data_IF_843067249535
#
_entry.id   IF_843067249535
#
_cell.length_a   1.000
_cell.length_b   1.000
_cell.length_c   1.000
_cell.angle_alpha   90.00
_cell.angle_beta   90.00
_cell.angle_gamma   90.00
#
_symmetry.space_group_name_H-M   'P 1'
#
loop_
_entity.id
_entity.type
_entity.pdbx_description
1 polymer ?
#
# COMPACT_ATOMS: atom_id res chain seq x y z
N UNK A 1 -2.35 -15.39 11.76
CA UNK A 1 -2.68 -15.63 10.57
C UNK A 1 -3.81 -15.31 9.66
N UNK A 2 -4.16 -14.29 9.53
CA UNK A 2 -5.52 -13.73 8.74
C UNK A 2 -5.16 -14.79 7.49
N UNK A 3 -6.57 -15.38 7.36
CA UNK A 3 -7.43 -16.04 6.40
C UNK A 3 -7.02 -15.26 5.03
N UNK A 4 -6.71 -15.57 3.83
CA UNK A 4 -6.78 -14.58 2.50
C UNK A 4 -8.15 -13.89 2.69
N UNK A 5 -8.49 -12.56 2.64
CA UNK A 5 -9.64 -12.24 2.24
C UNK A 5 -10.35 -12.66 1.07
N UNK A 6 -11.56 -13.40 1.23
CA UNK A 6 -12.15 -13.56 0.03
C UNK A 6 -12.42 -12.19 -1.11
N UNK A 7 -11.51 -12.42 -2.23
CA UNK A 7 -11.52 -11.21 -2.95
C UNK A 7 -12.52 -10.64 -3.32
N UNK A 8 -12.63 -9.35 -3.67
CA UNK A 8 -13.51 -8.46 -3.82
C UNK A 8 -14.46 -7.55 -3.38
N UNK A 9 -13.70 -7.06 -2.75
CA UNK A 9 -14.04 -5.45 -2.09
C UNK A 9 -13.73 -4.97 -0.94
N UNK A 10 -13.68 -4.00 -1.10
CA UNK A 10 -13.74 -2.83 0.60
C UNK A 10 -14.63 -3.12 1.83
N UNK A 11 -14.86 -4.43 1.29
CA UNK A 11 -15.92 -5.26 2.10
C UNK A 11 -15.93 -6.54 3.04
N UNK A 12 -14.25 -6.91 2.76
CA UNK A 12 -13.02 -7.53 3.32
C UNK A 12 -13.32 -8.01 4.25
N UNK A 13 -14.25 -8.88 5.41
CA UNK A 13 -13.61 -8.89 7.31
C UNK A 13 -12.51 -9.54 7.07
N UNK A 14 -12.13 -8.96 8.21
CA UNK A 14 -10.59 -9.81 8.99
C UNK A 14 -11.32 -11.29 9.53
N UNK A 15 -9.93 -12.23 10.71
CA UNK A 15 -10.98 -13.23 11.16
C UNK A 15 -12.02 -13.13 12.19
N UNK A 16 -11.68 -11.97 12.85
CA UNK A 16 -12.14 -11.24 13.83
C UNK A 16 -13.52 -10.76 13.59
N UNK A 17 -14.19 -11.52 12.50
CA UNK A 17 -15.14 -10.10 11.60
C UNK A 17 -15.41 -8.71 11.57
N UNK A 18 -14.55 -8.28 11.75
CA UNK A 18 -13.83 -6.84 11.40
C UNK A 18 -14.23 -6.47 10.18
N UNK A 19 -14.69 -5.47 9.67
CA UNK A 19 -14.60 -4.88 8.31
C UNK A 19 -13.03 -4.23 8.24
N UNK A 20 -12.08 -4.62 7.11
CA UNK A 20 -10.63 -4.55 6.76
C UNK A 20 -10.15 -2.93 6.73
N UNK A 21 -11.17 -2.10 6.08
CA UNK A 21 -10.60 -0.95 6.27
C UNK A 21 -10.98 -0.33 8.32
N UNK A 22 -11.83 -0.85 8.93
CA UNK A 22 -12.16 -0.10 10.11
C UNK A 22 -10.74 -0.55 11.24
N UNK A 23 -10.64 -1.75 11.16
CA UNK A 23 -9.59 -3.01 11.55
C UNK A 23 -7.98 -1.71 11.20
N UNK A 24 -8.31 -1.73 10.15
CA UNK A 24 -6.82 -0.64 9.64
C UNK A 24 -6.88 0.86 10.26
N UNK A 25 -7.79 1.10 10.37
CA UNK A 25 -7.55 2.80 11.04
C UNK A 25 -7.95 2.62 12.30
N UNK A 26 -7.93 1.83 12.92
CA UNK A 26 -8.01 1.61 14.67
C UNK A 26 -6.46 0.98 14.36
N UNK A 27 -5.68 0.36 13.91
CA UNK A 27 -4.43 0.24 14.19
C UNK A 27 -3.78 1.03 13.83
N UNK A 28 -3.59 1.87 12.86
CA UNK A 28 -3.04 2.86 12.40
C UNK A 28 -3.10 3.95 14.10
N UNK A 29 -4.60 4.57 13.80
CA UNK A 29 -4.71 5.39 15.24
C UNK A 29 -4.35 5.14 16.33
N UNK A 30 -4.26 3.92 16.70
CA UNK A 30 -3.16 3.27 17.99
C UNK A 30 -1.80 3.84 17.71
N UNK A 31 -1.73 3.97 16.43
CA UNK A 31 -0.31 3.70 16.73
C UNK A 31 0.21 5.43 16.07
N UNK A 32 -0.49 5.98 16.61
CA UNK A 32 -0.65 7.42 16.49
C UNK A 32 -0.44 8.22 15.19
N UNK A 33 -0.89 7.46 14.07
CA UNK A 33 -1.34 8.21 12.78
C UNK A 33 -2.63 8.34 12.58
N UNK A 34 -3.01 9.64 11.66
CA UNK A 34 -4.28 9.99 11.35
C UNK A 34 -4.78 8.54 10.22
N UNK A 35 -5.89 8.55 10.73
CA UNK A 35 -6.94 7.33 10.22
C UNK A 35 -6.78 7.33 8.52
N UNK A 36 -6.72 6.23 7.86
CA UNK A 36 -6.67 5.81 6.51
C UNK A 36 -7.38 6.21 5.81
N UNK A 37 -8.58 6.25 5.93
CA UNK A 37 -9.66 5.92 5.23
C UNK A 37 -10.73 7.74 5.01
N UNK A 38 -10.41 8.00 6.35
CA UNK A 38 -10.81 9.37 6.34
C UNK A 38 -10.14 10.34 6.72
N UNK A 39 -8.83 10.49 6.56
CA UNK A 39 -8.06 11.64 7.06
C UNK A 39 -7.85 12.74 5.21
N UNK A 40 -8.15 13.35 5.26
CA UNK A 40 -8.42 14.56 4.08
C UNK A 40 -7.06 15.40 4.07
N UNK A 41 -6.03 15.83 3.28
CA UNK A 41 -4.81 16.21 3.36
C UNK A 41 -5.17 17.39 2.42
N UNK A 42 -4.87 18.94 3.04
CA UNK A 42 -5.22 19.92 2.73
C UNK A 42 -6.71 20.39 2.54
N UNK A 43 -8.22 19.76 3.00
CA UNK A 43 -9.04 19.72 2.91
C UNK A 43 -9.74 19.85 2.00
N UNK A 44 -10.88 19.61 1.83
CA UNK A 44 -11.97 19.72 1.06
C UNK A 44 -11.91 19.83 -0.94
N UNK A 45 -11.74 20.84 -0.47
CA UNK A 45 -11.08 21.96 -1.81
C UNK A 45 -9.97 21.55 -2.48
N UNK A 46 -8.58 20.92 -1.91
CA UNK A 46 -7.74 20.63 -2.39
C UNK A 46 -7.73 19.71 -3.47
N UNK A 47 -8.82 18.30 -2.25
CA UNK A 47 -9.39 17.46 -2.71
C UNK A 47 -9.68 17.66 -4.10
N UNK A 48 -10.75 18.33 -4.23
CA UNK A 48 -11.65 18.37 -5.23
C UNK A 48 -10.65 18.99 -6.00
N UNK A 49 -9.53 20.24 -6.21
CA UNK A 49 -9.21 20.47 -7.19
C UNK A 49 -8.10 19.24 -8.06
N UNK A 50 -7.52 18.83 -6.70
CA UNK A 50 -6.10 17.52 -6.93
C UNK A 50 -7.01 16.48 -7.94
N UNK A 51 -8.55 16.00 -7.22
CA UNK A 51 -9.26 15.30 -8.32
C UNK A 51 -9.49 15.46 -9.96
N UNK A 52 -9.58 17.16 -10.02
CA UNK A 52 -10.06 17.53 -11.36
C UNK A 52 -8.59 17.76 -11.93
N UNK A 53 -7.61 18.17 -11.25
CA UNK A 53 -6.50 18.16 -12.01
C UNK A 53 -5.95 16.86 -12.49
N UNK A 54 -6.08 15.46 -11.99
CA UNK A 54 -5.88 14.35 -12.19
C UNK A 54 -6.46 13.89 -13.55
N UNK A 55 -7.96 14.44 -13.48
CA UNK A 55 -9.28 13.96 -14.86
C UNK A 55 -8.41 14.39 -15.60
N UNK A 56 -8.32 16.23 -16.49
CA UNK A 56 -8.27 16.56 -16.60
C UNK A 56 -6.56 16.22 -17.47
N UNK A 57 -5.43 15.82 -16.32
CA UNK A 57 -4.16 15.80 -16.73
C UNK A 57 -4.02 14.43 -17.72
N UNK A 58 -5.05 13.24 -17.12
CA UNK A 58 -4.73 12.22 -17.71
C UNK A 58 -5.90 12.26 -19.04
N UNK A 59 -6.94 12.83 -19.58
CA UNK A 59 -7.64 12.93 -20.76
C UNK A 59 -6.51 13.50 -21.73
N UNK A 60 -5.51 14.36 -21.20
CA UNK A 60 -4.93 15.00 -21.98
C UNK A 60 -3.20 14.26 -22.61
N UNK A 61 -3.05 13.16 -21.92
CA UNK A 61 -1.94 12.39 -22.29
C UNK A 61 -1.72 12.37 -23.43
N UNK A 62 -0.80 12.26 -24.35
CA UNK A 62 -0.78 12.40 -25.95
C UNK A 62 -0.85 10.79 -26.17
N UNK A 63 0.20 9.72 -25.45
CA UNK A 63 -0.17 8.44 -25.63
C UNK A 63 -1.77 7.95 -25.79
N UNK A 64 -1.99 8.39 -24.49
CA UNK A 64 -3.99 8.03 -24.51
C UNK A 64 -4.80 8.38 -25.77
N UNK A 65 -4.54 9.61 -26.24
CA UNK A 65 -5.21 10.67 -27.40
C UNK A 65 -4.29 9.37 -28.34
N UNK A 66 -3.12 8.91 -28.97
CA UNK A 66 -2.89 8.38 -30.14
C UNK A 66 -3.45 6.87 -30.44
N UNK A 67 -3.25 6.13 -29.24
CA UNK A 67 -4.32 5.18 -29.41
C UNK A 67 -5.56 5.01 -30.10
N UNK A 68 -6.61 6.38 -30.38
CA UNK A 68 -7.75 6.60 -30.77
C UNK A 68 -7.36 6.69 -32.12
N UNK A 69 -6.42 7.25 -33.00
CA UNK A 69 -5.72 7.41 -34.05
C UNK A 69 -5.39 5.84 -34.84
N UNK A 70 -4.97 5.22 -33.71
CA UNK A 70 -4.32 3.93 -34.48
C UNK A 70 -5.47 3.03 -35.16
N UNK A 71 -6.56 3.16 -34.35
CA UNK A 71 -7.74 1.75 -35.31
C UNK A 71 -8.52 2.28 -36.36
N UNK A 72 -8.59 1.13 -37.22
CA UNK A 72 -9.04 1.15 -38.62
C UNK A 72 -10.71 2.04 -38.44
N UNK A 73 -11.82 1.70 -37.60
CA UNK A 73 -12.50 2.37 -37.20
C UNK A 73 -13.29 2.78 -36.10
N UNK A 74 -14.04 3.93 -35.95
CA UNK A 74 -14.72 4.16 -35.07
C UNK A 74 -14.92 3.79 -34.04
N UNK A 75 -15.98 2.67 -34.81
CA UNK A 75 -16.59 1.52 -33.73
C UNK A 75 -15.22 0.73 -32.89
N UNK A 76 -14.45 0.27 -33.67
CA UNK A 76 -13.28 -0.31 -33.14
C UNK A 76 -12.71 0.53 -31.61
N UNK A 77 -12.65 1.59 -31.85
CA UNK A 77 -11.87 2.94 -30.88
C UNK A 77 -13.32 2.77 -29.82
N UNK A 78 -14.54 2.42 -30.09
CA UNK A 78 -14.79 3.05 -28.83
C UNK A 78 -15.29 1.93 -27.69
N UNK A 79 -15.16 0.30 -28.68
CA UNK A 79 -15.00 -1.08 -28.27
C UNK A 79 -13.77 -1.17 -27.43
N UNK A 80 -12.70 -0.53 -27.98
CA UNK A 80 -11.55 -0.50 -27.13
C UNK A 80 -11.87 0.55 -26.07
N UNK A 81 -12.29 1.33 -25.63
CA UNK A 81 -12.21 2.51 -24.81
C UNK A 81 -13.36 1.45 -24.10
N UNK A 82 -14.20 1.26 -24.42
CA UNK A 82 -15.47 0.53 -23.42
C UNK A 82 -14.47 -1.03 -22.41
N UNK A 83 -13.71 -1.58 -23.24
CA UNK A 83 -12.86 -2.67 -22.27
C UNK A 83 -11.55 -2.24 -21.58
N UNK A 84 -11.27 -0.90 -21.95
CA UNK A 84 -10.08 -0.03 -20.96
C UNK A 84 -10.85 0.23 -19.97
N UNK A 85 -11.90 0.70 -19.87
CA UNK A 85 -13.09 1.27 -18.73
C UNK A 85 -13.33 0.04 -17.89
N UNK A 86 -13.53 -1.06 -18.25
CA UNK A 86 -13.94 -2.35 -17.33
C UNK A 86 -12.59 -2.64 -16.60
N UNK A 87 -11.65 -2.61 -17.35
CA UNK A 87 -10.42 -3.14 -16.44
C UNK A 87 -9.78 -1.77 -15.92
N UNK A 88 -9.79 -0.90 -16.01
CA UNK A 88 -9.79 0.91 -15.03
C UNK A 88 -10.48 0.43 -13.96
N UNK A 89 -11.77 -0.10 -14.16
CA UNK A 89 -12.61 -0.15 -13.30
C UNK A 89 -12.44 -1.16 -12.18
N UNK A 90 -11.88 -2.26 -13.08
CA UNK A 90 -11.37 -3.63 -11.75
C UNK A 90 -10.36 -2.85 -10.92
N UNK A 91 -9.11 -2.79 -11.63
CA UNK A 91 -8.00 -1.65 -10.74
C UNK A 91 -8.13 -1.00 -9.65
N UNK A 92 -8.73 -0.33 -10.18
CA UNK A 92 -9.29 0.94 -8.69
C UNK A 92 -10.24 0.59 -8.07
N UNK A 93 -10.93 -0.55 -8.12
CA UNK A 93 -11.61 -1.18 -6.98
C UNK A 93 -11.25 -2.34 -6.45
N UNK A 94 -10.21 -2.52 -7.19
CA UNK A 94 -8.50 -3.40 -6.09
C UNK A 94 -7.55 -2.91 -5.32
N UNK A 95 -7.25 -1.75 -6.01
CA UNK A 95 -6.44 -0.88 -5.41
C UNK A 95 -6.23 -1.17 -4.47
N UNK A 96 -7.18 -0.08 -4.21
CA UNK A 96 -6.73 0.67 -2.60
C UNK A 96 -7.31 -0.98 -1.44
N UNK A 97 -8.18 -1.83 -2.06
CA UNK A 97 -8.28 -2.88 -0.85
C UNK A 97 -6.50 -3.86 -0.37
N UNK A 98 -5.71 -3.39 -1.71
CA UNK A 98 -4.84 -4.14 -1.44
C UNK A 98 -3.45 -3.35 -0.95
N UNK A 99 -3.51 -2.35 -1.12
CA UNK A 99 -2.64 -0.84 -0.05
C UNK A 99 -3.06 -1.14 1.37
N UNK A 100 -4.29 -1.25 1.44
CA UNK A 100 -5.30 -1.49 2.92
C UNK A 100 -4.31 -2.59 3.16
N UNK A 101 -4.85 -4.07 2.89
CA UNK A 101 -4.06 -5.34 3.25
C UNK A 101 -2.64 -4.98 3.63
N UNK A 102 -1.69 -4.87 2.47
CA UNK A 102 -0.51 -4.52 2.40
C UNK A 102 0.07 -3.75 3.32
N UNK A 103 -0.68 -2.37 4.14
CA UNK A 103 -0.38 -1.89 5.20
C UNK A 103 -0.98 -2.58 6.26
N UNK A 104 -1.86 -3.02 6.75
CA UNK A 104 -2.26 -4.16 8.14
C UNK A 104 -1.34 -5.07 8.30
N UNK A 105 -0.74 -5.85 6.85
CA UNK A 105 0.51 -7.26 7.20
C UNK A 105 1.16 -6.39 7.54
N UNK A 106 1.81 -5.20 7.06
CA UNK A 106 3.49 -5.21 7.18
C UNK A 106 3.08 -4.31 8.98
N UNK A 107 2.13 -3.76 9.08
CA UNK A 107 1.98 -3.25 10.72
C UNK A 107 2.08 -4.87 11.50
N UNK A 108 1.05 -5.46 11.49
CA UNK A 108 0.93 -6.67 12.11
C UNK A 108 2.03 -7.31 11.96
N UNK A 109 3.03 -7.42 11.29
CA UNK A 109 4.37 -8.25 11.03
C UNK A 109 5.46 -7.70 12.28
N UNK A 110 5.14 -6.39 12.12
CA UNK A 110 6.48 -5.65 12.72
C UNK A 110 5.68 -5.53 14.72
N UNK A 111 4.58 -5.05 14.44
CA UNK A 111 3.81 -4.43 15.71
C UNK A 111 2.44 -6.11 16.18
N UNK A 112 3.13 -7.12 16.75
CA UNK A 112 2.74 -7.91 17.22
C UNK A 112 2.32 -8.37 18.55
N UNK A 113 2.12 -7.25 19.31
CA UNK A 113 1.46 -6.64 20.36
C UNK A 113 0.44 -5.94 20.34
N UNK A 114 0.02 -5.18 21.82
CA UNK A 114 -0.41 -4.25 22.02
C UNK A 114 -0.10 -3.06 21.85
N UNK A 115 -0.08 -2.09 21.55
CA UNK A 115 0.79 -1.04 21.10
C UNK A 115 1.14 -0.24 22.48
N UNK A 116 2.35 0.31 22.89
CA UNK A 116 2.98 0.02 23.86
C UNK A 116 3.58 -0.64 24.85
N UNK A 117 3.54 -1.75 24.16
CA UNK A 117 4.03 -2.77 25.06
C UNK A 117 4.85 -3.29 24.46
N UNK A 118 6.76 -2.74 23.92
CA UNK A 118 7.29 -3.20 23.24
C UNK A 118 7.62 -4.46 22.95
N UNK A 119 7.78 -5.56 24.19
CA UNK A 119 8.39 -6.68 24.78
C UNK A 119 7.62 -7.14 23.57
N UNK A 120 6.80 -7.00 23.07
CA UNK A 120 6.09 -8.01 22.16
C UNK A 120 6.41 -8.08 20.46
N UNK A 121 6.65 -6.61 20.49
CA UNK A 121 7.15 -6.61 19.32
C UNK A 121 8.18 -7.70 18.46
N UNK A 122 8.08 -7.36 16.97
CA UNK A 122 9.05 -8.34 16.48
C UNK A 122 10.86 -7.70 16.83
N UNK A 123 11.62 -8.75 16.61
CA UNK A 123 12.93 -8.86 17.08
C UNK A 123 13.50 -8.60 15.96
N UNK A 124 14.46 -8.02 15.76
CA UNK A 124 15.09 -7.84 14.56
C UNK A 124 16.31 -8.74 14.14
N UNK A 125 16.54 -9.62 14.97
CA UNK A 125 17.26 -10.71 14.44
C UNK A 125 16.24 -11.98 13.77
N UNK A 126 15.26 -12.15 14.09
CA UNK A 126 13.86 -12.52 13.81
C UNK A 126 13.11 -12.04 12.63
N UNK A 127 13.35 -11.31 11.92
CA UNK A 127 12.69 -10.38 10.85
C UNK A 127 12.83 -11.87 9.82
N UNK A 128 11.65 -11.32 9.12
CA UNK A 128 11.43 -12.50 7.53
C UNK A 128 12.45 -12.17 6.05
N UNK A 129 12.75 -12.72 5.78
CA UNK A 129 13.31 -12.40 4.38
C UNK A 129 13.24 -11.49 3.71
N UNK A 130 11.88 -11.36 3.38
CA UNK A 130 11.65 -10.33 2.23
C UNK A 130 12.21 -8.87 3.28
N UNK A 131 11.92 -8.59 4.73
CA UNK A 131 12.66 -7.75 5.19
C UNK A 131 14.09 -7.17 5.18
N UNK A 132 14.84 -8.46 5.21
CA UNK A 132 16.21 -8.54 5.12
C UNK A 132 16.49 -7.95 3.60
N UNK A 133 15.88 -8.37 2.65
CA UNK A 133 15.76 -8.31 1.07
C UNK A 133 15.85 -6.22 1.10
N UNK A 134 14.88 -6.12 1.50
CA UNK A 134 14.78 -4.52 1.34
C UNK A 134 15.33 -3.37 2.15
N UNK A 135 15.77 -3.83 3.24
CA UNK A 135 17.11 -3.37 4.09
C UNK A 135 18.30 -3.27 2.60
N UNK A 136 18.28 -4.60 2.11
CA UNK A 136 19.56 -4.49 1.30
C UNK A 136 19.49 -3.90 0.16
N UNK A 137 18.25 -3.63 0.00
CA UNK A 137 17.81 -2.84 -1.43
C UNK A 137 17.85 -1.15 -0.95
N UNK A 138 17.65 -0.60 0.35
CA UNK A 138 17.17 0.72 0.89
C UNK A 138 16.46 1.53 0.77
N UNK A 139 15.18 0.13 0.52
CA UNK A 139 13.54 -0.01 0.20
C UNK A 139 12.89 0.43 1.42
N UNK A 140 13.63 -0.33 3.22
CA UNK A 140 13.58 -0.18 3.95
C UNK A 140 14.99 0.14 5.02
N UNK A 141 14.35 1.14 5.78
CA UNK A 141 15.44 1.25 6.70
C UNK A 141 15.47 1.10 8.53
N UNK A 142 15.53 0.58 9.46
CA UNK A 142 15.58 0.36 10.47
C UNK A 142 16.86 0.76 11.01
N UNK A 143 16.75 1.72 12.22
CA UNK A 143 17.52 2.48 13.14
C UNK A 143 16.95 2.40 14.68
N UNK A 144 18.08 0.94 15.33
CA UNK A 144 17.82 1.22 16.94
C UNK A 144 17.90 2.13 17.46
N UNK A 145 16.84 2.76 18.48
CA UNK A 145 17.11 3.77 19.34
C UNK A 145 17.23 3.46 20.73
N UNK A 146 16.20 2.53 20.82
CA UNK A 146 15.84 2.13 22.82
C UNK A 146 16.83 1.14 23.23
N UNK A 147 17.48 0.13 22.02
CA UNK A 147 19.03 -0.85 22.73
C UNK A 147 18.20 -1.90 22.73
N UNK A 148 16.67 -2.26 22.65
CA UNK A 148 16.00 -3.69 23.15
C UNK A 148 15.70 -4.78 21.93
N UNK A 149 16.87 -4.25 20.74
CA UNK A 149 16.70 -5.20 19.77
C UNK A 149 15.28 -6.05 19.21
N UNK A 150 14.30 -4.73 19.04
CA UNK A 150 12.88 -4.90 18.77
C UNK A 150 12.46 -4.07 17.92
N UNK A 151 11.82 -4.17 16.88
CA UNK A 151 11.17 -2.92 16.16
C UNK A 151 10.14 -2.05 16.50
N UNK A 152 10.21 -0.80 16.85
CA UNK A 152 9.30 -0.14 17.34
C UNK A 152 8.45 0.79 15.83
N UNK A 153 7.51 0.47 15.80
CA UNK A 153 6.65 1.22 13.97
C UNK A 153 5.66 2.17 14.78
N UNK A 154 5.80 3.32 15.10
CA UNK A 154 4.54 4.61 15.49
C UNK A 154 4.85 6.29 15.16
N UNK A 155 3.64 6.72 14.75
CA UNK A 155 4.30 8.22 14.62
C UNK A 155 4.89 8.80 15.98
N UNK A 156 6.27 9.34 15.73
CA UNK A 156 6.94 9.81 17.20
C UNK A 156 6.76 11.08 17.04
N UNK A 157 5.96 11.46 15.90
CA UNK A 157 5.64 13.50 16.00
C UNK A 157 3.86 13.33 17.49
N UNK A 158 3.23 12.22 17.64
CA UNK A 158 2.76 12.05 18.44
C UNK A 158 3.16 12.65 19.83
N UNK A 159 2.60 13.22 20.53
CA UNK A 159 3.04 13.47 21.83
C UNK A 159 2.70 12.57 23.07
N UNK A 160 1.55 11.90 22.51
CA UNK A 160 0.73 11.00 23.51
C UNK A 160 2.40 9.98 23.57
N UNK A 161 2.85 9.31 22.27
CA UNK A 161 3.88 8.36 22.52
C UNK A 161 5.20 8.73 22.95
N UNK A 162 5.39 10.07 22.83
CA UNK A 162 6.57 10.81 23.57
C UNK A 162 6.43 10.81 25.21
N UNK A 163 5.52 10.83 25.54
CA UNK A 163 5.16 10.93 27.53
C UNK A 163 5.06 9.51 27.47
N UNK A 164 5.00 8.43 26.78
CA UNK A 164 4.98 7.04 27.05
C UNK A 164 6.49 6.57 26.81
N UNK A 165 7.50 7.19 26.93
CA UNK A 165 9.32 7.16 26.76
C UNK A 165 9.55 6.08 25.76
N UNK A 166 8.99 6.01 24.25
CA UNK A 166 9.19 5.65 23.27
C UNK A 166 10.33 6.86 23.18
N UNK A 167 11.44 5.86 22.78
CA UNK A 167 12.95 7.25 21.68
C UNK A 167 12.55 7.42 20.64
N UNK A 168 11.39 6.94 19.55
CA UNK A 168 11.50 7.08 18.43
C UNK A 168 11.06 5.83 17.65
N UNK A 169 10.41 6.22 16.45
CA UNK A 169 10.27 5.34 15.32
C UNK A 169 11.70 4.90 14.89
N UNK A 170 11.56 3.49 14.77
CA UNK A 170 12.85 2.91 14.74
C UNK A 170 12.62 2.20 13.22
N UNK A 171 11.29 2.47 11.99
CA UNK A 171 11.37 2.01 10.85
C UNK A 171 11.19 3.62 10.32
N UNK A 172 12.89 3.46 9.85
CA UNK A 172 13.37 5.54 9.73
C UNK A 172 12.65 5.67 8.48
N UNK A 173 12.48 4.80 7.54
CA UNK A 173 12.43 4.61 5.98
C UNK A 173 11.71 3.31 5.33
N UNK A 174 10.35 3.52 4.98
CA UNK A 174 9.57 2.76 4.28
C UNK A 174 9.14 3.27 2.72
N UNK A 175 9.61 2.73 2.49
CA UNK A 175 9.04 2.91 0.33
C UNK A 175 8.03 2.33 0.45
N UNK A 176 6.95 3.62 0.27
CA UNK A 176 5.14 3.40 0.00
C UNK A 176 4.91 2.38 -1.09
N UNK A 177 5.85 2.81 -2.49
CA UNK A 177 5.46 2.17 -3.30
C UNK A 177 5.40 0.65 -3.69
N UNK A 178 6.80 0.52 -2.84
CA UNK A 178 7.32 -1.37 -2.92
C UNK A 178 6.19 -1.86 -1.97
N UNK A 179 5.41 -1.32 -1.18
CA UNK A 179 4.82 -1.93 -0.08
C UNK A 179 3.44 -2.68 -0.91
N UNK A 180 3.10 -2.34 -1.70
CA UNK A 180 2.24 -2.74 -2.69
C UNK A 180 2.51 -3.84 -3.18
N UNK A 181 3.86 -3.46 -4.15
CA UNK A 181 4.27 -4.82 -5.15
C UNK A 181 4.89 -5.54 -3.98
N UNK A 182 5.08 -5.95 -2.98
CA UNK A 182 5.50 -6.53 -2.25
C UNK A 182 4.64 -7.25 -1.11
N UNK A 183 3.38 -6.94 -0.83
CA UNK A 183 2.55 -7.12 -0.56
C UNK A 183 2.33 -8.79 -0.43
N UNK A 184 2.45 -9.69 -1.68
CA UNK A 184 2.62 -11.21 -1.82
C UNK A 184 3.51 -11.79 -1.26
N UNK A 185 5.03 -11.39 -0.86
CA UNK A 185 5.59 -12.29 -0.27
C UNK A 185 5.52 -11.41 0.90
N UNK A 186 5.12 -10.74 1.69
CA UNK A 186 4.49 -9.97 3.33
C UNK A 186 3.47 -11.23 3.47
N UNK A 187 2.33 -11.26 2.72
CA UNK A 187 1.33 -12.11 2.59
C UNK A 187 1.85 -13.93 2.66
N UNK A 188 3.13 -14.11 2.35
CA UNK A 188 3.67 -15.39 2.11
C UNK A 188 3.12 -16.47 0.87
N UNK A 189 2.54 -15.70 0.00
CA UNK A 189 1.76 -16.23 -1.29
C UNK A 189 3.06 -17.06 -1.74
N UNK A 190 2.21 -17.84 -2.66
CA UNK A 190 3.32 -18.92 -3.52
C UNK A 190 4.04 -17.88 -4.38
N UNK A 191 5.56 -18.45 -4.93
CA UNK A 191 6.45 -17.75 -5.32
C UNK A 191 6.21 -17.66 -7.30
N UNK A 192 5.33 -18.36 -7.50
CA UNK A 192 4.55 -18.06 -8.90
C UNK A 192 3.56 -17.14 -8.82
N UNK A 193 2.44 -16.29 -7.62
CA UNK A 193 1.85 -15.20 -8.13
C UNK A 193 2.73 -14.01 -7.55
N UNK A 194 4.45 -13.72 -6.52
CA UNK A 194 4.64 -13.05 -6.73
C UNK A 194 6.07 -13.06 -7.55
N UNK A 195 6.52 -14.08 -9.04
CA UNK A 195 6.69 -13.29 -10.21
C UNK A 195 5.73 -13.33 -10.88
N UNK A 196 4.29 -13.48 -11.04
CA UNK A 196 3.44 -12.60 -11.90
C UNK A 196 3.08 -11.18 -11.47
N UNK A 197 3.11 -10.58 -10.57
CA UNK A 197 3.32 -9.58 -9.75
C UNK A 197 4.75 -8.48 -10.27
N UNK A 198 5.19 -9.11 -9.76
CA UNK A 198 6.64 -8.60 -10.18
C UNK A 198 6.91 -8.53 -12.25
N UNK A 199 6.65 -9.72 -12.36
CA UNK A 199 6.44 -9.45 -14.04
C UNK A 199 5.39 -8.40 -14.79
N UNK A 200 4.14 -8.55 -13.86
CA UNK A 200 2.98 -7.37 -14.01
C UNK A 200 3.53 -5.75 -13.88
N UNK A 201 4.30 -5.74 -13.37
CA UNK A 201 5.07 -4.58 -12.46
C UNK A 201 5.87 -4.09 -13.56
N UNK A 202 6.87 -4.89 -14.07
CA UNK A 202 7.74 -5.15 -15.06
C UNK A 202 7.07 -4.31 -16.72
N UNK A 203 6.03 -4.91 -17.47
CA UNK A 203 5.32 -5.18 -18.24
C UNK A 203 4.89 -3.89 -18.38
N UNK A 204 4.23 -3.47 -17.18
CA UNK A 204 3.39 -1.91 -17.07
C UNK A 204 4.33 -0.79 -17.19
N UNK A 205 5.86 -0.69 -16.97
CA UNK A 205 6.71 0.24 -16.99
C UNK A 205 7.20 0.29 -18.44
N UNK A 206 7.62 -0.65 -18.95
CA UNK A 206 8.06 -1.17 -20.21
C UNK A 206 7.19 -0.66 -21.11
N UNK A 207 5.83 -0.96 -21.24
CA UNK A 207 4.27 -0.32 -22.08
C UNK A 207 4.10 0.89 -22.11
N UNK A 208 4.28 1.87 -20.92
CA UNK A 208 4.49 2.85 -20.54
C UNK A 208 6.04 3.66 -21.09
N UNK A 209 6.81 3.14 -21.21
CA UNK A 209 8.23 3.50 -21.61
C UNK A 209 8.29 3.73 -23.00
N UNK A 210 7.57 2.20 -23.68
CA UNK A 210 7.69 2.44 -25.19
C UNK A 210 5.85 3.08 -25.96
N UNK A 211 5.32 3.92 -24.93
CA UNK A 211 4.53 4.69 -25.96
C UNK A 211 5.06 6.02 -25.35
N UNK A 212 5.48 6.57 -24.70
CA UNK A 212 6.71 8.24 -24.83
C UNK A 212 7.35 7.86 -25.99
#
# INVERSE_FOLDING_TARGET
PTSPPTALGLGGSTADGTPLLVKLDRVVTDLGFNEYTTSVNGGKLNMFVYTLTLMIGTAGLPHVIIRFFTVPKVSDARLSAGWALVFIAILYTTAPAVAAMARLNLTETIQTGPVGEAASNLEYEKRPEWFKNWEKTGLLTFEEKNGDGRIQYYNDKNESFKAEGWNGNEMSKIDNDIIVLANPEIAKLPGWVIALVVAGGLAAALSTAAGL
#
